data_IF_352676088421
#
_entry.id   IF_352676088421
#
_cell.length_a   1.000
_cell.length_b   1.000
_cell.length_c   1.000
_cell.angle_alpha   90.00
_cell.angle_beta   90.00
_cell.angle_gamma   90.00
#
_symmetry.space_group_name_H-M   'P 1'
#
loop_
_entity.id
_entity.type
_entity.pdbx_description
1 polymer ?
#
# COMPACT_ATOMS: atom_id res chain seq x y z
N UNK A 1 -2.38 -9.93 11.97
CA UNK A 1 -3.54 -10.53 13.15
C UNK A 1 -4.00 -11.48 12.75
N UNK A 2 -5.52 -10.92 12.11
CA UNK A 2 -6.55 -11.43 11.56
C UNK A 2 -6.64 -12.11 10.30
N UNK A 3 -5.47 -11.86 9.03
CA UNK A 3 -5.41 -12.13 8.08
C UNK A 3 -6.51 -11.32 7.13
N UNK A 4 -7.45 -10.43 7.65
CA UNK A 4 -8.40 -9.24 7.28
C UNK A 4 -7.42 -8.54 5.88
N UNK A 5 -6.00 -7.43 6.48
CA UNK A 5 -5.38 -6.83 5.69
C UNK A 5 -4.64 -7.65 4.34
N UNK A 6 -4.48 -9.38 4.59
CA UNK A 6 -4.18 -9.76 3.41
C UNK A 6 -4.95 -10.29 2.80
N UNK A 7 -6.27 -10.73 3.13
CA UNK A 7 -7.46 -10.37 2.12
C UNK A 7 -7.89 -9.30 1.40
N UNK A 8 -7.74 -7.90 1.77
CA UNK A 8 -7.42 -6.88 0.95
C UNK A 8 -6.61 -6.43 -0.55
N UNK A 9 -5.06 -6.84 0.57
CA UNK A 9 -4.11 -7.07 -0.36
C UNK A 9 -4.27 -7.93 -1.88
N UNK A 10 -4.46 -9.15 -1.36
CA UNK A 10 -4.76 -9.87 -2.76
C UNK A 10 -5.74 -9.63 -3.27
N UNK A 11 -7.46 -9.12 -3.04
CA UNK A 11 -8.35 -8.12 -3.87
C UNK A 11 -7.47 -7.17 -5.18
N UNK A 12 -6.80 -6.42 -4.33
CA UNK A 12 -5.94 -5.10 -4.98
C UNK A 12 -5.29 -5.57 -5.62
N UNK A 13 -4.42 -6.68 -5.64
CA UNK A 13 -3.56 -7.72 -6.57
C UNK A 13 -4.01 -7.97 -7.79
N UNK A 14 -5.25 -8.58 -7.94
CA UNK A 14 -6.43 -8.97 -8.96
C UNK A 14 -6.89 -8.13 -9.69
N UNK A 15 -7.27 -7.03 -8.80
CA UNK A 15 -7.43 -5.47 -9.91
C UNK A 15 -6.61 -5.02 -10.79
N UNK A 16 -5.31 -5.34 -9.94
CA UNK A 16 -4.10 -4.55 -10.73
C UNK A 16 -3.83 -5.77 -12.19
N UNK A 17 -3.84 -6.78 -11.68
CA UNK A 17 -3.60 -8.06 -12.53
C UNK A 17 -4.53 -7.82 -14.40
N UNK A 18 -5.73 -7.68 -13.69
CA UNK A 18 -6.78 -7.75 -14.88
C UNK A 18 -7.16 -6.14 -15.29
N UNK A 19 -6.40 -4.77 -14.83
CA UNK A 19 -5.89 -3.81 -15.39
C UNK A 19 -4.70 -3.16 -16.09
N UNK A 20 -4.17 -4.02 -15.54
CA UNK A 20 -2.83 -4.21 -16.27
C UNK A 20 -1.93 -4.96 -16.37
N UNK A 21 -2.40 -5.90 -17.55
CA UNK A 21 -1.31 -7.37 -17.28
C UNK A 21 0.27 -6.82 -17.67
N UNK A 22 0.71 -6.11 -17.48
CA UNK A 22 1.92 -5.72 -17.91
C UNK A 22 2.94 -5.39 -16.28
N UNK A 23 2.18 -5.33 -15.84
CA UNK A 23 2.49 -4.83 -14.27
C UNK A 23 2.63 -6.39 -13.23
N UNK A 24 4.01 -6.36 -12.93
CA UNK A 24 4.05 -7.80 -12.03
C UNK A 24 4.25 -7.14 -10.88
N UNK A 25 2.84 -7.69 -10.38
CA UNK A 25 2.83 -7.38 -8.97
C UNK A 25 3.24 -8.64 -7.58
N UNK A 26 3.73 -8.35 -6.68
CA UNK A 26 4.34 -8.90 -5.84
C UNK A 26 3.81 -8.88 -4.21
N UNK A 27 2.99 -9.55 -3.39
CA UNK A 27 3.03 -9.65 -2.03
C UNK A 27 3.85 -10.11 -1.25
N UNK A 28 4.10 -9.21 -0.33
CA UNK A 28 4.76 -9.19 0.58
C UNK A 28 4.07 -9.42 2.08
N UNK A 29 4.16 -10.68 3.18
CA UNK A 29 4.06 -10.52 4.26
C UNK A 29 5.28 -10.40 5.27
N UNK A 30 5.44 -8.90 5.47
CA UNK A 30 6.54 -8.45 6.36
C UNK A 30 6.91 -9.72 7.73
N UNK A 31 5.74 -10.18 8.03
CA UNK A 31 6.18 -11.22 9.73
C UNK A 31 6.72 -12.33 8.78
N UNK A 32 7.13 -12.95 7.94
CA UNK A 32 7.13 -13.99 7.05
C UNK A 32 8.17 -13.97 6.00
N UNK A 33 8.65 -12.85 5.39
CA UNK A 33 9.40 -12.98 4.32
C UNK A 33 10.37 -12.03 4.47
N UNK A 34 11.83 -12.34 3.78
CA UNK A 34 13.13 -11.68 4.14
C UNK A 34 12.71 -10.06 3.98
N UNK A 35 13.19 -9.08 4.80
CA UNK A 35 13.42 -7.44 4.96
C UNK A 35 13.75 -7.04 3.99
N UNK A 36 15.06 -7.82 3.12
CA UNK A 36 16.19 -7.42 1.82
C UNK A 36 15.67 -7.57 0.44
N UNK A 37 14.80 -8.61 0.56
CA UNK A 37 13.70 -8.89 -0.47
C UNK A 37 12.54 -7.90 -0.91
N UNK A 38 11.59 -7.71 0.18
CA UNK A 38 11.03 -6.49 0.17
C UNK A 38 11.57 -5.23 -0.32
N UNK A 39 12.88 -4.92 0.02
CA UNK A 39 13.55 -3.21 -0.10
C UNK A 39 14.06 -3.69 -1.53
N UNK A 40 14.47 -4.76 -2.04
CA UNK A 40 15.43 -5.04 -3.10
C UNK A 40 14.05 -4.77 -3.99
N UNK A 41 12.67 -5.34 -3.82
CA UNK A 41 11.27 -5.20 -4.90
C UNK A 41 11.11 -3.92 -4.81
N UNK A 42 10.81 -3.27 -3.74
CA UNK A 42 10.16 -1.29 -3.95
C UNK A 42 11.40 -0.85 -4.51
N UNK A 43 12.60 -0.97 -4.14
CA UNK A 43 13.58 -0.66 -5.25
C UNK A 43 13.70 -0.60 -6.97
N UNK A 44 12.96 -1.84 -7.24
CA UNK A 44 12.38 -1.99 -8.54
C UNK A 44 10.98 -1.46 -8.89
N UNK A 45 10.05 -1.16 -8.22
CA UNK A 45 8.73 -1.17 -8.30
C UNK A 45 8.78 0.52 -8.62
N UNK A 46 7.60 1.17 -9.33
CA UNK A 46 7.37 1.93 -9.58
C UNK A 46 6.53 2.74 -8.54
N UNK A 47 6.05 1.88 -7.77
CA UNK A 47 5.11 2.44 -6.75
C UNK A 47 4.63 0.97 -5.63
N UNK A 48 4.03 1.56 -4.17
CA UNK A 48 4.59 0.55 -3.10
C UNK A 48 2.74 0.40 -2.61
N UNK A 49 2.27 -0.60 -2.41
CA UNK A 49 1.01 -0.40 -1.34
C UNK A 49 1.04 -1.15 -0.49
N UNK A 50 1.13 -0.45 1.08
CA UNK A 50 1.80 -0.67 2.24
C UNK A 50 0.96 -0.98 3.07
N UNK A 51 0.23 -2.09 3.64
CA UNK A 51 -0.99 -2.45 4.28
C UNK A 51 -0.62 -2.93 5.86
N UNK A 52 -1.91 -2.13 6.95
CA UNK A 52 -1.35 -2.38 8.32
C UNK A 52 -2.98 -2.32 8.72
N UNK A 53 -2.80 -3.26 9.84
CA UNK A 53 -3.86 -3.20 10.73
C UNK A 53 -3.55 -2.01 12.17
N UNK A 54 -5.07 -1.28 12.71
CA UNK A 54 -4.40 -0.73 13.81
C UNK A 54 -4.63 -1.86 14.82
N UNK A 55 -3.46 -1.87 15.41
CA UNK A 55 -3.03 -2.58 16.84
C UNK A 55 -3.04 -1.60 17.95
N UNK A 56 -4.09 -1.22 19.05
CA UNK A 56 -3.47 -0.23 19.98
C UNK A 56 -3.45 1.08 19.76
N UNK A 57 -4.31 1.99 18.54
CA UNK A 57 -4.19 2.84 18.01
C UNK A 57 -3.03 3.09 17.21
N UNK A 58 -2.02 2.18 17.06
CA UNK A 58 -0.94 2.47 16.25
C UNK A 58 -0.79 1.49 15.13
N UNK A 59 0.00 2.00 14.46
CA UNK A 59 0.62 0.49 12.84
C UNK A 59 1.31 -0.58 13.69
N UNK A 60 0.77 -1.83 12.98
CA UNK A 60 1.99 -3.01 13.49
C UNK A 60 3.71 -2.35 13.44
N UNK A 61 4.76 -3.22 14.75
CA UNK A 61 6.05 -2.88 14.43
C UNK A 61 6.74 -3.17 13.49
N UNK A 62 6.31 -3.95 12.66
CA UNK A 62 7.19 -4.72 11.53
C UNK A 62 6.83 -3.28 10.63
N UNK A 63 5.60 -2.94 10.41
CA UNK A 63 5.46 -1.90 9.55
C UNK A 63 6.10 -0.70 9.58
N UNK A 64 5.79 -0.46 11.22
CA UNK A 64 6.51 0.74 11.37
C UNK A 64 8.21 1.15 11.14
N UNK A 65 9.01 -0.02 11.32
CA UNK A 65 10.19 -0.57 11.66
C UNK A 65 10.59 -0.58 9.66
N UNK A 66 10.15 -1.13 9.08
CA UNK A 66 9.88 -1.02 7.53
C UNK A 66 10.19 0.53 7.26
N UNK A 67 9.32 1.18 7.59
CA UNK A 67 8.50 2.87 7.40
C UNK A 67 9.71 3.48 7.42
N UNK A 68 10.14 3.21 8.51
CA UNK A 68 11.97 3.86 9.36
C UNK A 68 12.75 3.76 8.51
N UNK A 69 12.87 2.27 7.88
CA UNK A 69 14.11 2.29 7.29
C UNK A 69 14.36 2.94 6.01
N UNK A 70 12.68 2.73 5.05
CA UNK A 70 12.82 3.27 3.93
C UNK A 70 12.71 4.88 4.18
N UNK A 71 12.85 5.31 4.90
CA UNK A 71 12.67 6.83 5.43
C UNK A 71 14.19 6.77 5.07
N UNK A 72 14.81 6.15 5.82
CA UNK A 72 16.75 6.24 5.45
C UNK A 72 17.18 5.93 4.64
N UNK A 73 16.69 5.20 3.22
CA UNK A 73 16.81 4.71 2.26
C UNK A 73 16.33 5.81 1.27
N UNK A 74 15.45 6.92 1.81
CA UNK A 74 15.20 7.60 0.47
C UNK A 74 14.94 7.52 -1.06
N UNK A 75 13.66 6.68 -1.09
CA UNK A 75 13.38 6.14 -2.24
C UNK A 75 12.80 7.51 -2.46
N UNK A 76 13.11 7.73 -4.27
CA UNK A 76 12.97 8.70 -4.92
C UNK A 76 11.98 8.32 -6.37
N UNK A 77 11.45 9.28 -6.89
CA UNK A 77 9.59 9.29 -8.15
C UNK A 77 9.40 8.17 -7.70
N UNK A 78 8.87 7.45 -6.57
CA UNK A 78 7.90 6.27 -6.31
C UNK A 78 7.05 7.08 -5.81
N UNK A 79 5.70 6.37 -6.04
CA UNK A 79 4.03 6.92 -5.64
C UNK A 79 3.72 5.30 -4.34
N UNK A 80 3.07 5.92 -3.79
CA UNK A 80 2.21 4.77 -2.47
C UNK A 80 0.88 4.81 -2.23
N UNK A 81 0.59 3.97 -2.06
CA UNK A 81 -0.44 4.06 -0.81
C UNK A 81 -0.73 3.64 -0.34
N UNK A 82 -1.56 3.44 1.03
CA UNK A 82 -1.66 2.68 2.11
C UNK A 82 -2.81 2.17 2.48
N UNK A 83 -2.98 0.76 2.84
CA UNK A 83 -4.28 0.06 3.26
C UNK A 83 -4.23 -0.70 4.32
N UNK A 84 -5.93 -0.68 5.03
CA UNK A 84 -5.48 -1.47 5.93
C UNK A 84 -6.74 -1.63 6.84
N UNK A 85 -7.11 -2.39 7.20
CA UNK A 85 -8.71 -3.42 7.94
C UNK A 85 -8.62 -2.48 9.46
N UNK A 86 -9.65 -1.84 10.24
CA UNK A 86 -9.59 -1.70 11.63
C UNK A 86 -10.71 -2.59 11.98
N UNK A 87 -10.75 -2.32 13.85
CA UNK A 87 -11.79 -2.72 14.11
C UNK A 87 -13.03 -1.44 14.94
N UNK A 88 -12.31 -0.74 15.42
CA UNK A 88 -13.44 0.33 15.74
C UNK A 88 -13.17 1.82 15.69
N UNK A 89 -12.12 2.97 16.09
CA UNK A 89 -11.50 4.21 15.81
C UNK A 89 -10.59 3.93 14.65
N UNK A 90 -9.56 2.98 14.41
CA UNK A 90 -8.78 3.08 13.57
C UNK A 90 -7.60 4.10 13.87
N UNK A 91 -7.01 4.89 12.91
CA UNK A 91 -6.27 5.70 12.44
C UNK A 91 -4.73 4.75 12.32
N UNK A 92 -4.36 3.87 11.66
CA UNK A 92 -2.81 3.41 11.49
C UNK A 92 -2.74 3.59 10.04
N UNK A 93 -3.87 3.34 9.77
CA UNK A 93 -3.52 3.72 7.81
C UNK A 93 -3.53 5.07 7.70
N UNK A 94 -4.05 6.20 8.06
CA UNK A 94 -3.40 7.66 8.33
C UNK A 94 -2.16 7.66 8.39
N UNK A 95 -1.90 6.86 9.71
CA UNK A 95 -0.64 7.39 10.53
C UNK A 95 0.38 6.88 9.13
N UNK A 96 0.25 5.58 8.68
CA UNK A 96 1.33 5.15 7.58
C UNK A 96 1.32 6.05 6.69
N UNK A 97 -0.17 6.49 6.10
CA UNK A 97 0.02 7.23 4.77
C UNK A 97 0.65 8.83 5.04
N UNK A 98 0.74 9.59 6.06
CA UNK A 98 1.52 9.96 6.35
C UNK A 98 3.44 10.28 6.59
N UNK A 99 4.03 8.87 7.27
CA UNK A 99 4.95 8.73 7.19
C UNK A 99 5.56 7.94 6.28
N UNK A 100 4.80 7.19 5.44
CA UNK A 100 5.23 7.35 3.88
C UNK A 100 5.27 8.45 3.00
N UNK A 101 5.06 9.42 2.95
CA UNK A 101 5.26 10.73 2.70
C UNK A 101 6.26 11.48 2.90
N UNK A 102 6.51 11.01 4.54
CA UNK A 102 7.81 11.74 4.94
C UNK A 102 8.83 11.27 4.49
N UNK A 103 9.15 9.49 4.02
CA UNK A 103 9.48 8.83 3.42
C UNK A 103 9.96 8.92 1.92
N UNK A 104 9.35 10.53 1.57
CA UNK A 104 9.56 11.03 0.43
C UNK A 104 8.72 10.28 -1.03
N UNK A 105 7.63 9.47 -0.51
CA UNK A 105 6.51 9.05 -1.74
C UNK A 105 5.47 9.90 -1.97
N UNK A 106 4.95 10.07 -3.35
CA UNK A 106 3.85 10.29 -3.70
C UNK A 106 2.69 9.71 -3.36
N UNK A 107 2.08 10.07 -2.40
CA UNK A 107 1.08 9.47 -1.81
C UNK A 107 -0.56 9.66 -2.60
N UNK A 108 -0.59 8.25 -2.98
CA UNK A 108 -2.40 8.60 -3.57
C UNK A 108 -2.95 8.00 -2.29
N UNK A 109 -4.45 8.21 -2.42
CA UNK A 109 -5.58 8.10 -1.57
C UNK A 109 -5.63 6.61 -1.36
N UNK A 110 -5.78 6.68 0.08
CA UNK A 110 -5.30 5.36 1.31
C UNK A 110 -6.94 4.43 1.37
N UNK A 111 -7.06 3.57 1.37
CA UNK A 111 -8.11 2.30 1.58
C UNK A 111 -8.14 2.24 2.65
N UNK A 112 -9.40 1.84 3.52
CA UNK A 112 -10.14 1.73 4.77
C UNK A 112 -11.05 0.35 5.02
N UNK A 113 -10.99 -0.62 5.41
CA UNK A 113 -11.63 -1.80 5.58
C UNK A 113 -12.22 -2.17 6.92
N UNK A 114 -13.66 -1.80 7.57
CA UNK A 114 -14.02 -2.10 9.25
C UNK A 114 -13.91 -3.38 8.85
N UNK A 115 -13.59 -4.50 10.40
CA UNK A 115 -13.39 -5.66 10.32
C UNK A 115 -13.06 -6.84 9.36
N UNK A 116 -13.34 -8.08 8.89
CA UNK A 116 -13.25 -8.34 7.66
C UNK A 116 -14.25 -8.24 6.57
N UNK A 117 -13.28 -7.84 5.31
CA UNK A 117 -14.06 -7.65 4.58
C UNK A 117 -15.00 -8.58 4.09
N UNK A 118 -16.13 -7.78 3.22
CA UNK A 118 -17.13 -8.77 2.94
C UNK A 118 -17.02 -8.83 1.54
N UNK A 119 -17.79 -9.05 0.42
CA UNK A 119 -17.33 -9.37 -1.18
C UNK A 119 -17.57 -7.60 -1.65
N UNK A 120 -18.39 -6.95 -0.82
CA UNK A 120 -18.94 -5.58 -1.59
C UNK A 120 -17.14 -4.89 -1.12
N UNK A 121 -16.47 -5.10 -0.09
CA UNK A 121 -15.36 -4.13 0.26
C UNK A 121 -14.08 -4.94 -0.52
N UNK A 122 -14.59 -6.28 -1.07
CA UNK A 122 -13.97 -6.63 -1.40
C UNK A 122 -13.19 -6.15 -3.05
N UNK A 123 -14.96 -6.07 -3.78
CA UNK A 123 -15.12 -5.05 -4.84
C UNK A 123 -14.53 -3.36 -4.76
N UNK A 124 -14.19 -2.92 -3.34
CA UNK A 124 -13.95 -1.76 -3.54
C UNK A 124 -12.59 -2.03 -3.43
N UNK A 125 -11.90 -2.85 -2.68
CA UNK A 125 -10.30 -3.22 -2.92
C UNK A 125 -9.87 -3.41 -4.54
N UNK A 126 -10.50 -4.26 -4.93
CA UNK A 126 -10.32 -4.36 -6.46
C UNK A 126 -10.15 -2.91 -7.31
N UNK A 127 -11.47 -1.89 -7.39
CA UNK A 127 -11.48 -0.80 -7.77
C UNK A 127 -10.77 0.13 -7.20
N UNK A 128 -9.47 -0.13 -6.28
CA UNK A 128 -9.23 1.11 -5.52
C UNK A 128 -7.97 0.74 -6.66
N UNK A 129 -7.37 0.16 -7.30
CA UNK A 129 -6.85 0.38 -8.58
C UNK A 129 -6.73 0.94 -9.40
N UNK A 130 -8.08 1.69 -9.83
CA UNK A 130 -8.31 2.71 -10.49
C UNK A 130 -7.98 3.88 -10.19
N UNK A 131 -7.52 4.54 -9.05
CA UNK A 131 -7.25 5.12 -7.98
C UNK A 131 -5.63 5.03 -7.47
N UNK A 132 -5.26 3.70 -7.81
CA UNK A 132 -3.88 3.38 -6.97
C UNK A 132 -2.53 3.81 -8.11
N UNK A 133 -1.17 3.64 -7.55
CA UNK A 133 -0.30 4.63 -7.85
C UNK A 133 0.00 3.69 -8.93
N UNK A 134 -0.16 2.75 -9.23
CA UNK A 134 0.38 1.44 -10.75
C UNK A 134 -0.82 1.85 -11.69
N UNK A 135 -1.86 2.97 -11.73
CA UNK A 135 -2.33 2.45 -13.09
C UNK A 135 -2.17 3.62 -13.08
N UNK A 136 -1.35 3.31 -14.78
CA UNK A 136 -0.74 4.37 -15.76
C UNK A 136 -1.84 5.33 -16.32
N UNK A 137 -2.34 6.24 -16.07
CA UNK A 137 -3.15 7.37 -16.66
C UNK A 137 -1.82 8.43 -15.98
N UNK A 138 -0.73 8.34 -17.30
CA UNK A 138 0.13 9.49 -17.23
C UNK A 138 -0.89 10.79 -17.78
N UNK A 139 -0.91 10.84 -16.68
CA UNK A 139 -1.29 12.65 -16.41
C UNK A 139 0.73 13.40 -17.02
N UNK A 140 0.85 12.85 -18.11
CA UNK A 140 1.11 13.85 -18.92
C UNK A 140 0.76 15.26 -19.01
N UNK A 141 0.86 16.44 -17.36
CA UNK A 141 0.71 17.54 -17.45
C UNK A 141 1.78 18.31 -19.13
N UNK A 142 1.54 17.68 -20.43
CA UNK A 142 1.89 18.64 -21.12
C UNK A 142 1.52 20.58 -20.77
N UNK A 143 2.91 20.53 -20.64
CA UNK A 143 2.90 22.52 -20.46
C UNK A 143 3.75 22.73 -19.49
N UNK A 144 4.90 23.10 -19.05
CA UNK A 144 5.38 24.61 -18.30
C UNK A 144 6.11 24.52 -19.38
N UNK A 145 6.14 25.90 -20.00
CA UNK A 145 7.13 26.39 -20.96
C UNK A 145 8.65 26.46 -20.69
#
# INVERSE_FOLDING_TARGET
MSNNTRMMADAIAQGIAETDPRVAVKIFNVARSDKNEILTNVFRSKGVLVGTSTMNNVMMPKIAGLVEEMTGLRFRNKRASAFGSHGWSGGAVDRLSTRLQDAGFEMSLSLKAKWRPDQDALELCREHVAKSPVSGRSRRCRRAR
#
